data_IF_112295186430
#
_entry.id   IF_112295186430
#
_cell.length_a   1.000
_cell.length_b   1.000
_cell.length_c   1.000
_cell.angle_alpha   90.00
_cell.angle_beta   90.00
_cell.angle_gamma   90.00
#
_symmetry.space_group_name_H-M   'P 1'
#
loop_
_entity.id
_entity.type
_entity.pdbx_description
1 polymer ?
#
# COMPACT_ATOMS: atom_id res chain seq x y z
N UNK A 1 8.63 0.54 -11.15
CA UNK A 1 8.60 1.87 -9.93
C UNK A 1 7.34 1.68 -8.78
N UNK A 2 7.91 1.07 -7.96
CA UNK A 2 6.87 0.31 -7.23
C UNK A 2 5.95 1.51 -6.37
N UNK A 3 4.39 1.50 -5.88
CA UNK A 3 3.66 1.90 -4.88
C UNK A 3 4.41 2.04 -3.34
N UNK A 4 4.39 2.03 -2.41
CA UNK A 4 4.67 1.92 -0.88
C UNK A 4 3.29 2.19 0.31
N UNK A 5 3.28 1.56 0.74
CA UNK A 5 2.10 1.62 1.74
C UNK A 5 2.77 2.32 3.62
N UNK A 6 2.33 3.56 3.64
CA UNK A 6 3.16 3.93 4.57
C UNK A 6 1.88 3.81 6.14
N UNK A 7 2.77 4.07 6.93
CA UNK A 7 2.08 4.11 8.86
C UNK A 7 0.69 4.75 9.03
N UNK A 8 0.15 5.43 8.19
CA UNK A 8 -1.39 5.75 7.67
C UNK A 8 -2.35 4.80 6.96
N UNK A 9 -2.35 3.38 7.08
CA UNK A 9 -2.96 2.79 6.87
C UNK A 9 -3.72 2.22 7.68
N UNK A 10 -4.37 1.46 7.73
CA UNK A 10 -5.49 1.64 8.78
C UNK A 10 -6.42 -0.24 8.51
N UNK A 11 -5.68 -0.56 7.49
CA UNK A 11 -6.67 -2.12 6.96
C UNK A 11 -7.73 -2.05 6.78
N UNK A 12 -8.16 -1.16 5.39
CA UNK A 12 -9.56 -1.16 5.07
C UNK A 12 -9.62 -2.25 3.98
N UNK A 13 -8.43 -2.79 3.43
CA UNK A 13 -8.81 -3.51 2.53
C UNK A 13 -9.32 -3.31 0.74
N UNK A 14 -9.73 -1.90 0.81
CA UNK A 14 -10.25 -1.55 -0.31
C UNK A 14 -9.44 -1.73 -1.51
N UNK A 15 -7.84 -1.38 -1.42
CA UNK A 15 -7.02 -1.60 -2.04
C UNK A 15 -6.41 -2.90 -2.84
N UNK A 16 -7.08 -3.89 -2.26
CA UNK A 16 -7.25 -5.36 -2.29
C UNK A 16 -7.93 -5.33 -3.80
N UNK A 17 -9.21 -4.79 -3.45
CA UNK A 17 -10.40 -5.27 -4.09
C UNK A 17 -9.98 -4.85 -5.47
N UNK A 18 -9.47 -3.83 -5.52
CA UNK A 18 -9.00 -3.08 -6.88
C UNK A 18 -7.71 -3.42 -7.26
N UNK A 19 -7.11 -3.97 -7.05
CA UNK A 19 -5.87 -4.63 -7.50
C UNK A 19 -5.81 -5.68 -8.65
N UNK A 20 -5.62 -5.25 -10.10
CA UNK A 20 -5.72 -6.21 -11.12
C UNK A 20 -4.74 -7.23 -10.55
N UNK A 21 -3.55 -7.47 -9.91
CA UNK A 21 -2.45 -8.50 -9.97
C UNK A 21 -2.54 -8.85 -8.48
N UNK A 22 -3.07 -8.67 -7.43
CA UNK A 22 -3.49 -9.15 -6.31
C UNK A 22 -1.88 -8.77 -5.57
N UNK A 23 -1.37 -7.87 -5.57
CA UNK A 23 0.38 -7.54 -4.53
C UNK A 23 0.05 -7.01 -3.17
N UNK A 24 -1.26 -6.95 -3.03
CA UNK A 24 -1.35 -6.35 -1.81
C UNK A 24 -1.15 -7.70 -0.71
N UNK A 25 0.23 -7.47 -0.09
CA UNK A 25 0.04 -8.54 1.04
C UNK A 25 -0.15 -8.22 2.44
N UNK A 26 -1.31 -8.77 3.18
CA UNK A 26 -1.54 -8.41 4.55
C UNK A 26 -0.03 -8.97 5.25
N UNK A 27 0.16 -7.72 6.21
CA UNK A 27 1.51 -7.84 7.50
C UNK A 27 0.78 -8.95 8.19
N UNK A 28 1.91 -9.91 8.94
CA UNK A 28 1.97 -10.60 10.03
C UNK A 28 2.64 -11.04 10.98
N UNK A 29 2.51 -10.90 11.96
CA UNK A 29 0.91 -11.08 12.84
C UNK A 29 0.44 -9.65 12.80
N UNK A 30 -0.80 -9.12 12.70
CA UNK A 30 -1.39 -8.28 12.66
C UNK A 30 -1.07 -7.56 13.84
N UNK A 31 -0.53 -7.85 15.14
CA UNK A 31 -0.62 -7.19 16.57
C UNK A 31 0.73 -6.23 16.11
N UNK A 32 2.05 -7.01 15.12
CA UNK A 32 2.80 -6.18 14.73
C UNK A 32 3.25 -5.15 13.81
N UNK A 33 2.14 -6.19 12.76
CA UNK A 33 2.09 -5.28 11.58
C UNK A 33 0.55 -4.96 11.28
N UNK A 34 -0.18 -3.95 11.70
CA UNK A 34 -1.51 -3.72 11.62
C UNK A 34 -1.54 -3.19 9.93
N UNK A 35 -0.91 -2.67 8.94
CA UNK A 35 -0.88 -2.34 7.78
C UNK A 35 -0.59 -3.28 6.94
N UNK A 36 -0.85 -3.05 6.08
CA UNK A 36 -0.61 -3.76 4.28
C UNK A 36 0.66 -3.54 3.31
N UNK A 37 1.15 -4.30 2.86
CA UNK A 37 2.75 -4.30 2.15
C UNK A 37 2.10 -4.58 0.52
N UNK A 38 2.73 -3.83 -0.12
CA UNK A 38 2.67 -3.91 -1.90
C UNK A 38 3.89 -4.67 -2.47
N UNK A 39 4.05 -5.93 -2.53
CA UNK A 39 5.22 -6.53 -3.63
C UNK A 39 5.41 -6.03 -4.43
N UNK A 40 6.18 -5.58 -4.65
CA UNK A 40 7.11 -4.67 -5.65
C UNK A 40 7.15 -5.98 -7.07
N UNK A 41 7.37 -7.09 -6.59
CA UNK A 41 7.63 -7.99 -7.99
C UNK A 41 6.80 -8.32 -8.45
N UNK A 42 5.34 -8.35 -7.91
CA UNK A 42 3.95 -8.27 -8.60
C UNK A 42 3.27 -6.90 -9.16
N UNK A 43 3.29 -5.97 -8.57
CA UNK A 43 2.93 -4.62 -8.71
C UNK A 43 3.59 -4.15 -10.03
N UNK A 44 2.50 -3.76 -11.25
CA UNK A 44 2.34 -3.47 -12.73
C UNK A 44 2.40 -1.76 -12.52
N UNK A 45 2.37 -1.46 -11.41
CA UNK A 45 2.44 0.20 -10.98
C UNK A 45 1.24 1.29 -11.60
N UNK A 46 0.02 0.00 -12.00
CA UNK A 46 -1.33 0.45 -12.47
C UNK A 46 -1.86 2.17 -11.31
N UNK A 47 -1.65 2.13 -10.26
CA UNK A 47 -2.25 3.34 -9.50
C UNK A 47 -3.56 3.06 -9.46
N UNK A 48 -4.32 2.13 -9.39
CA UNK A 48 -5.44 1.79 -9.30
C UNK A 48 -5.88 1.97 -7.65
N UNK A 49 -4.95 1.38 -6.84
CA UNK A 49 -5.18 1.24 -5.25
C UNK A 49 -5.30 3.01 -4.54
N UNK A 50 -4.22 4.09 -5.04
CA UNK A 50 -4.42 5.64 -4.78
C UNK A 50 -5.67 5.75 -4.47
N UNK A 51 -6.53 5.71 -5.18
CA UNK A 51 -7.57 6.61 -5.22
C UNK A 51 -8.79 5.97 -4.40
N UNK A 52 -8.44 4.71 -4.12
CA UNK A 52 -9.05 4.01 -2.80
C UNK A 52 -8.68 3.55 -1.77
N UNK A 53 -7.59 4.50 -1.58
CA UNK A 53 -7.39 4.76 -0.39
C UNK A 53 -8.10 5.46 0.64
N UNK A 54 -8.83 5.80 1.33
CA UNK A 54 -9.38 6.63 2.08
C UNK A 54 -8.47 7.11 3.39
N UNK A 55 -7.83 6.85 3.60
CA UNK A 55 -6.41 7.83 4.31
C UNK A 55 -5.56 7.95 3.42
N UNK A 56 -5.52 8.16 2.29
CA UNK A 56 -4.58 8.28 1.43
C UNK A 56 -2.69 7.61 1.95
N UNK A 57 -3.22 6.29 2.25
CA UNK A 57 -1.71 6.05 2.80
C UNK A 57 -0.96 5.56 1.46
N UNK A 58 -0.80 5.40 0.74
CA UNK A 58 -0.21 4.77 -0.48
C UNK A 58 0.49 5.52 -1.41
N UNK A 59 1.58 6.05 -1.84
CA UNK A 59 2.21 6.47 -2.42
C UNK A 59 3.18 5.96 -3.48
N UNK A 60 3.58 6.61 -4.91
CA UNK A 60 4.88 6.22 -5.39
C UNK A 60 5.97 6.47 -4.37
N UNK A 61 6.88 5.63 -4.60
CA UNK A 61 8.33 5.27 -3.92
C UNK A 61 9.02 6.87 -4.10
N UNK A 62 8.70 7.62 -5.25
CA UNK A 62 9.57 8.61 -5.34
C UNK A 62 8.56 10.10 -4.89
N UNK A 63 7.63 9.52 -4.31
CA UNK A 63 6.49 10.71 -3.55
C UNK A 63 5.91 10.67 -2.39
N UNK A 64 6.72 9.46 -1.75
CA UNK A 64 6.71 9.74 -0.21
C UNK A 64 7.15 10.78 0.46
N UNK A 65 6.33 11.19 1.29
CA UNK A 65 6.44 12.22 2.11
C UNK A 65 8.12 12.20 2.99
N UNK A 66 8.70 12.95 3.15
CA UNK A 66 10.10 12.57 3.82
C UNK A 66 9.77 12.41 6.03
N UNK A 67 8.68 12.59 5.87
CA UNK A 67 7.97 12.11 7.36
C UNK A 67 7.36 11.24 7.52
N UNK A 68 7.66 10.05 6.45
CA UNK A 68 7.38 8.55 6.37
C UNK A 68 7.87 7.71 5.25
N UNK A 69 9.29 8.53 4.54
CA UNK A 69 10.56 7.64 4.47
C UNK A 69 11.01 7.14 5.38
N UNK A 70 11.58 5.86 5.08
CA UNK A 70 11.97 4.70 6.73
C UNK A 70 13.77 5.52 6.44
#
# INVERSE_FOLDING_TARGET
>A
MTFIVTRLCLRDEACIDVCPVECMVLGHPEEEWPWLYIDPDTCIDCGACVPECPYEAIFPEEEVPFEYEA
#
